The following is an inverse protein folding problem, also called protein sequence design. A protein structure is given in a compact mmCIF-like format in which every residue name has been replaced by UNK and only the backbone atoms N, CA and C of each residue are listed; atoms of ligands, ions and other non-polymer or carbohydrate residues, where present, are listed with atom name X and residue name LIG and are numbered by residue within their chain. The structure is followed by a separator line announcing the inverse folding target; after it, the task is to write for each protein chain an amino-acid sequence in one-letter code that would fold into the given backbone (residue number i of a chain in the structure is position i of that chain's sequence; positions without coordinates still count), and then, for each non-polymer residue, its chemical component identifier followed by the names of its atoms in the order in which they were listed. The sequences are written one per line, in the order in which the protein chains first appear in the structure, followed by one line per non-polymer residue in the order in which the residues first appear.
data_IF_050197486412
#
_entry.id   IF_050197486412
#
_cell.length_a   1.000
_cell.length_b   1.000
_cell.length_c   1.000
_cell.angle_alpha   90.00
_cell.angle_beta   90.00
_cell.angle_gamma   90.00
#
_symmetry.space_group_name_H-M   'P 1'
#
loop_
_entity.id
_entity.type
_entity.pdbx_description
1 polymer ?
#
# COMPACT_ATOMS: atom_id res chain seq x y z
N UNK A 1 -33.66 -68.68 58.38
CA UNK A 1 -33.43 -68.94 57.01
C UNK A 1 -34.38 -67.85 55.95
N UNK A 2 -35.53 -66.96 56.60
CA UNK A 2 -36.14 -66.44 55.30
C UNK A 2 -36.04 -65.16 55.66
N UNK A 3 -35.10 -64.30 56.58
CA UNK A 3 -34.62 -62.89 56.83
C UNK A 3 -33.50 -63.07 55.79
N UNK A 4 -32.14 -63.57 55.57
CA UNK A 4 -31.76 -63.07 54.42
C UNK A 4 -32.08 -63.24 52.90
N UNK A 5 -32.85 -64.27 52.92
CA UNK A 5 -33.29 -64.47 51.35
C UNK A 5 -34.33 -62.87 51.15
N UNK A 6 -35.27 -62.31 52.34
CA UNK A 6 -36.11 -61.29 52.24
C UNK A 6 -34.83 -59.74 51.53
N UNK A 7 -34.23 -59.40 52.23
CA UNK A 7 -32.67 -58.55 52.41
C UNK A 7 -32.22 -58.47 51.34
N UNK A 8 -32.00 -59.84 50.27
CA UNK A 8 -31.09 -60.21 48.81
C UNK A 8 -32.41 -59.42 48.09
N UNK A 9 -33.60 -59.64 48.18
CA UNK A 9 -34.83 -59.51 47.39
C UNK A 9 -35.04 -58.02 47.44
N UNK A 10 -34.72 -57.53 48.63
CA UNK A 10 -35.16 -55.81 49.04
C UNK A 10 -34.05 -55.06 48.34
N UNK A 11 -32.64 -55.86 48.20
CA UNK A 11 -31.52 -54.93 47.75
C UNK A 11 -31.82 -55.31 46.27
N UNK A 12 -32.11 -56.42 45.59
CA UNK A 12 -32.22 -56.05 43.77
C UNK A 12 -33.20 -55.44 43.55
N UNK A 13 -34.68 -55.25 44.31
CA UNK A 13 -35.16 -54.28 43.55
C UNK A 13 -35.15 -52.60 43.79
N UNK A 14 -34.45 -52.32 44.75
CA UNK A 14 -33.98 -50.65 45.43
C UNK A 14 -32.99 -50.84 44.38
N UNK A 15 -32.11 -51.78 43.55
CA UNK A 15 -31.08 -51.43 42.34
C UNK A 15 -31.31 -51.42 41.35
N UNK A 16 -32.71 -51.94 40.95
CA UNK A 16 -33.87 -52.16 39.74
C UNK A 16 -34.28 -50.70 39.26
N UNK A 17 -34.66 -50.03 40.74
CA UNK A 17 -35.55 -48.86 40.84
C UNK A 17 -34.37 -47.89 40.66
N UNK A 18 -33.45 -47.91 41.51
CA UNK A 18 -32.45 -46.75 41.06
C UNK A 18 -31.28 -46.79 39.57
N UNK A 19 -31.63 -47.76 39.10
CA UNK A 19 -31.06 -47.84 37.36
C UNK A 19 -32.52 -47.35 36.44
N UNK A 20 -33.64 -47.51 36.71
CA UNK A 20 -34.59 -46.99 36.49
C UNK A 20 -34.27 -45.64 36.35
N UNK A 21 -34.78 -45.07 37.46
CA UNK A 21 -34.85 -43.42 37.86
C UNK A 21 -33.46 -43.07 36.89
N UNK A 22 -32.20 -43.78 37.02
CA UNK A 22 -30.53 -43.06 36.69
C UNK A 22 -31.42 -42.82 35.14
N UNK A 23 -31.56 -43.72 34.48
CA UNK A 23 -32.27 -44.08 33.38
C UNK A 23 -33.38 -42.78 32.47
N UNK A 24 -34.02 -42.77 33.19
CA UNK A 24 -35.11 -41.76 33.06
C UNK A 24 -34.45 -40.11 33.33
N UNK A 25 -33.62 -39.87 34.33
CA UNK A 25 -33.00 -38.62 34.22
C UNK A 25 -31.94 -38.57 33.24
N UNK A 26 -31.13 -39.46 32.95
CA UNK A 26 -30.17 -39.25 31.64
C UNK A 26 -30.93 -38.94 30.21
N UNK A 27 -31.93 -39.72 30.33
CA UNK A 27 -33.25 -38.72 29.23
C UNK A 27 -33.99 -37.98 29.42
N UNK A 28 -34.02 -37.37 30.14
CA UNK A 28 -34.61 -36.06 30.49
C UNK A 28 -33.61 -35.12 30.55
N UNK A 29 -32.37 -35.20 30.52
CA UNK A 29 -31.20 -34.41 30.16
C UNK A 29 -30.76 -34.13 28.68
N UNK A 30 -30.60 -35.33 28.47
CA UNK A 30 -30.65 -35.87 26.79
C UNK A 30 -31.74 -34.65 25.84
N UNK A 31 -32.61 -34.80 26.46
CA UNK A 31 -34.44 -34.26 25.85
C UNK A 31 -34.10 -32.89 26.07
N UNK A 32 -33.96 -32.19 27.30
CA UNK A 32 -33.49 -31.13 27.89
C UNK A 32 -32.59 -30.54 27.04
N UNK A 33 -31.02 -31.14 26.36
CA UNK A 33 -30.16 -30.71 25.95
C UNK A 33 -30.18 -30.47 24.62
N UNK A 34 -30.70 -31.01 24.08
CA UNK A 34 -31.46 -31.64 22.33
C UNK A 34 -32.18 -30.53 22.44
N UNK A 35 -33.21 -29.98 22.86
CA UNK A 35 -34.02 -28.91 23.10
C UNK A 35 -33.63 -27.54 22.81
N UNK A 36 -32.41 -27.37 23.70
CA UNK A 36 -31.76 -26.27 24.28
C UNK A 36 -30.51 -26.25 22.56
N UNK A 37 -30.05 -27.08 22.28
CA UNK A 37 -29.16 -27.26 20.81
C UNK A 37 -30.26 -26.66 19.79
N UNK A 38 -31.57 -27.54 19.17
CA UNK A 38 -32.03 -27.11 18.46
C UNK A 38 -32.85 -25.58 18.34
N UNK A 39 -33.12 -24.82 19.78
CA UNK A 39 -33.62 -23.60 20.00
C UNK A 39 -32.42 -22.70 19.85
N UNK A 40 -31.38 -22.60 20.16
CA UNK A 40 -30.17 -22.09 20.29
C UNK A 40 -29.18 -21.83 18.35
N UNK A 41 -29.03 -23.42 17.74
CA UNK A 41 -28.16 -23.78 16.57
C UNK A 41 -28.61 -22.52 15.46
N UNK A 42 -30.03 -21.92 15.08
CA UNK A 42 -30.34 -21.31 13.78
C UNK A 42 -29.71 -19.81 14.90
N UNK A 43 -29.71 -19.44 15.48
CA UNK A 43 -29.55 -18.10 15.96
C UNK A 43 -27.81 -18.27 16.02
N UNK A 44 -27.02 -19.41 16.21
CA UNK A 44 -25.40 -19.48 16.16
C UNK A 44 -25.15 -19.62 14.89
N UNK A 45 -26.28 -20.64 14.09
CA UNK A 45 -25.54 -20.64 12.48
C UNK A 45 -25.79 -18.99 11.91
N UNK A 46 -26.86 -18.10 11.71
CA UNK A 46 -27.03 -17.10 11.51
C UNK A 46 -26.44 -15.86 12.05
N UNK A 47 -26.03 -16.18 13.10
CA UNK A 47 -24.61 -15.39 13.70
C UNK A 47 -23.58 -15.52 12.99
N UNK A 48 -23.14 -16.91 12.49
CA UNK A 48 -22.10 -17.23 11.45
C UNK A 48 -21.62 -17.04 10.87
N UNK A 49 -23.12 -17.38 9.67
CA UNK A 49 -23.45 -16.78 8.62
C UNK A 49 -23.72 -15.10 8.10
N UNK A 50 -23.89 -14.48 9.83
CA UNK A 50 -23.79 -12.81 9.17
C UNK A 50 -22.41 -12.49 9.85
N UNK A 51 -21.55 -13.07 10.81
CA UNK A 51 -19.82 -12.93 10.69
C UNK A 51 -19.39 -13.29 9.37
N UNK A 52 -19.37 -14.05 8.64
CA UNK A 52 -19.06 -14.66 6.97
C UNK A 52 -19.12 -13.42 6.34
N UNK A 53 -20.37 -13.56 6.33
CA UNK A 53 -21.08 -12.00 5.38
C UNK A 53 -20.57 -10.89 5.02
N UNK A 54 -20.09 -10.21 6.60
CA UNK A 54 -19.42 -9.06 6.71
C UNK A 54 -18.16 -9.09 6.53
N UNK A 55 -17.36 -10.58 6.55
CA UNK A 55 -15.99 -10.35 6.23
C UNK A 55 -16.01 -10.22 4.71
N UNK A 56 -16.62 -11.36 4.02
CA UNK A 56 -17.16 -11.66 2.77
C UNK A 56 -17.09 -9.57 2.25
N UNK A 57 -18.19 -9.60 2.68
CA UNK A 57 -17.87 -7.88 1.76
C UNK A 57 -17.40 -6.83 2.48
N UNK A 58 -16.65 -6.77 3.20
CA UNK A 58 -15.79 -6.26 3.78
C UNK A 58 -14.33 -6.60 2.92
N UNK A 59 -14.10 -7.90 2.92
CA UNK A 59 -12.85 -8.36 1.47
C UNK A 59 -13.13 -7.64 0.63
N UNK A 60 -14.45 -7.72 0.06
CA UNK A 60 -14.51 -7.04 -1.17
C UNK A 60 -14.69 -5.82 -1.66
N UNK A 61 -14.84 -4.55 -0.20
CA UNK A 61 -14.98 -3.18 -0.25
C UNK A 61 -13.62 -3.19 -0.15
N UNK A 62 -13.15 -3.71 0.60
CA UNK A 62 -11.41 -3.04 0.80
C UNK A 62 -10.48 -4.43 1.06
N UNK A 63 -10.11 -4.72 -0.65
CA UNK A 63 -9.40 -5.60 -1.00
C UNK A 63 -7.93 -4.94 -0.05
N UNK A 64 -7.05 -5.88 0.43
CA UNK A 64 -5.75 -5.81 1.37
C UNK A 64 -5.03 -4.75 0.41
N UNK A 65 -5.08 -4.63 -0.86
CA UNK A 65 -4.51 -4.05 -2.06
C UNK A 65 -4.85 -2.93 -1.94
N UNK A 66 -5.49 -2.25 -1.54
CA UNK A 66 -6.50 -0.78 -1.80
C UNK A 66 -5.85 0.23 -0.90
N UNK A 67 -4.90 -0.02 -0.45
CA UNK A 67 -4.54 1.52 0.46
C UNK A 67 -3.24 2.04 -0.09
N UNK A 68 -3.01 3.16 0.72
CA UNK A 68 -1.03 3.69 0.87
C UNK A 68 -0.13 3.36 1.02
N UNK A 69 -0.38 2.22 1.60
CA UNK A 69 0.01 1.80 2.75
C UNK A 69 0.33 -0.19 1.75
N UNK A 70 -0.35 -0.35 1.79
CA UNK A 70 -0.31 -2.00 0.76
C UNK A 70 -0.30 -2.08 -0.65
N UNK A 71 -0.44 -1.12 -1.22
CA UNK A 71 -0.35 -0.68 -2.77
C UNK A 71 -2.17 -0.95 -3.28
N UNK A 72 -1.96 -0.28 -4.50
CA UNK A 72 -3.36 -0.36 -5.19
C UNK A 72 -3.36 -1.07 -6.46
N UNK A 73 -4.32 -1.87 -6.71
CA UNK A 73 -4.57 -2.84 -7.72
C UNK A 73 -4.08 -2.37 -9.15
N UNK A 74 -4.17 -0.84 -9.41
CA UNK A 74 -3.01 -0.28 -10.66
C UNK A 74 -2.22 -0.09 -10.67
N UNK A 75 -1.12 -0.43 -9.49
CA UNK A 75 0.14 -0.40 -9.37
C UNK A 75 0.97 -2.14 -10.06
N UNK A 76 2.20 -1.75 -10.12
CA UNK A 76 2.94 -3.08 -10.91
C UNK A 76 2.82 -3.96 -10.09
N UNK A 77 2.49 -5.18 -9.71
CA UNK A 77 2.39 -6.27 -8.51
C UNK A 77 3.57 -6.56 -7.93
N UNK A 78 4.64 -6.91 -8.69
CA UNK A 78 6.44 -6.73 -8.08
C UNK A 78 6.56 -5.44 -7.08
N UNK A 79 6.02 -4.70 -7.56
CA UNK A 79 6.67 -3.23 -6.42
C UNK A 79 6.15 -3.02 -5.68
N UNK A 80 4.56 -3.75 -5.35
CA UNK A 80 3.85 -3.41 -4.18
C UNK A 80 4.52 -4.00 -3.10
N UNK A 81 5.05 -5.22 -2.96
CA UNK A 81 6.04 -5.55 -1.96
C UNK A 81 7.04 -4.87 -1.52
N UNK A 82 6.82 -3.71 -2.08
CA UNK A 82 8.19 -2.90 -1.69
C UNK A 82 8.02 -1.67 -0.94
N UNK A 83 6.33 -1.57 -0.80
CA UNK A 83 6.12 -0.49 -0.33
C UNK A 83 6.41 -0.22 1.34
N UNK A 84 6.85 1.00 1.91
CA UNK A 84 7.28 1.23 3.31
C UNK A 84 6.68 2.22 3.50
N UNK A 85 5.67 2.71 4.43
CA UNK A 85 5.31 3.75 4.63
C UNK A 85 5.99 4.19 5.90
N UNK A 86 6.62 5.91 5.29
CA UNK A 86 7.64 6.38 6.59
C UNK A 86 6.85 7.74 6.66
N UNK A 87 7.27 8.53 7.92
CA UNK A 87 7.09 9.90 8.25
C UNK A 87 8.08 11.00 7.65
N UNK A 88 8.03 11.53 6.72
CA UNK A 88 9.35 12.16 6.67
C UNK A 88 8.77 13.50 6.72
N UNK A 89 9.65 14.31 7.54
CA UNK A 89 9.56 15.74 7.47
C UNK A 89 9.89 16.12 6.37
N UNK A 90 9.32 17.22 5.47
CA UNK A 90 9.77 18.23 4.99
C UNK A 90 11.03 18.82 5.41
N UNK A 91 12.29 18.42 4.65
CA UNK A 91 14.17 19.38 4.83
C UNK A 91 13.75 20.94 5.14
N UNK A 92 13.10 21.40 4.91
CA UNK A 92 13.04 21.95 4.12
C UNK A 92 12.06 23.54 4.60
N UNK A 93 12.72 23.72 6.28
CA UNK A 93 12.61 24.87 6.65
C UNK A 93 13.40 26.10 5.91
N UNK A 94 12.32 26.67 5.07
CA UNK A 94 12.63 28.00 4.27
C UNK A 94 14.13 28.88 5.27
N UNK A 95 15.06 28.79 4.97
CA UNK A 95 16.28 29.64 5.59
C UNK A 95 16.14 30.90 5.18
N UNK A 96 15.38 32.09 5.58
CA UNK A 96 16.05 33.43 4.97
C UNK A 96 17.07 33.69 5.76
N UNK A 97 17.30 34.59 4.46
CA UNK A 97 18.51 35.00 4.36
C UNK A 97 18.23 36.76 4.28
N UNK A 98 17.73 37.68 5.01
CA UNK A 98 16.72 38.57 4.31
C UNK A 98 15.62 38.73 3.52
N UNK A 99 15.97 38.78 2.15
CA UNK A 99 14.69 38.67 0.87
C UNK A 99 14.78 37.63 0.53
N UNK A 100 15.82 37.09 0.66
CA UNK A 100 16.04 35.85 -0.49
C UNK A 100 15.65 34.07 0.17
N UNK A 101 14.89 33.51 -0.59
CA UNK A 101 14.57 31.74 -0.84
C UNK A 101 15.44 31.44 -0.46
N UNK A 102 16.05 30.51 0.56
CA UNK A 102 17.52 29.37 0.06
C UNK A 102 16.93 28.09 0.28
N UNK A 103 16.65 27.24 -0.69
CA UNK A 103 16.31 25.80 -0.30
C UNK A 103 17.33 25.12 0.58
N UNK A 104 17.20 24.19 1.50
CA UNK A 104 17.91 23.99 2.50
C UNK A 104 18.89 22.89 1.60
N UNK A 105 18.79 22.03 0.97
CA UNK A 105 19.26 20.83 -0.07
C UNK A 105 20.02 21.76 -1.18
N UNK A 106 20.91 21.83 -1.24
CA UNK A 106 21.49 21.77 -2.84
C UNK A 106 22.08 20.53 -3.80
N UNK A 107 22.20 19.52 -2.96
CA UNK A 107 22.30 18.20 -3.97
C UNK A 107 20.88 18.11 -5.35
N UNK A 108 19.62 18.78 -5.06
CA UNK A 108 18.54 18.69 -6.25
C UNK A 108 18.17 19.58 -6.77
N UNK A 109 18.75 21.21 -5.85
CA UNK A 109 18.02 22.33 -6.39
C UNK A 109 19.15 23.47 -6.18
N UNK A 110 18.89 24.61 -7.25
CA UNK A 110 20.25 25.64 -6.99
C UNK A 110 20.92 25.65 -8.63
N UNK A 111 21.89 26.59 -8.94
CA UNK A 111 22.59 26.85 -9.85
C UNK A 111 23.14 25.53 -10.18
N UNK A 112 23.57 25.22 -11.59
CA UNK A 112 23.77 23.74 -12.32
C UNK A 112 25.35 23.47 -11.83
N UNK A 113 25.90 22.31 -11.20
CA UNK A 113 26.50 21.57 -11.02
C UNK A 113 27.03 19.94 -11.54
N UNK A 114 28.26 19.38 -12.02
CA UNK A 114 28.06 18.00 -12.04
C UNK A 114 27.63 17.33 -11.15
N UNK A 115 28.13 17.90 -9.81
CA UNK A 115 27.39 16.85 -8.77
C UNK A 115 25.73 16.96 -8.61
N UNK A 116 25.29 18.03 -8.62
CA UNK A 116 23.55 17.58 -8.64
C UNK A 116 23.02 17.36 -9.90
N UNK A 117 23.94 17.51 -11.16
CA UNK A 117 23.61 16.27 -12.33
C UNK A 117 23.29 15.10 -11.99
N UNK A 118 24.68 14.58 -11.50
CA UNK A 118 25.17 12.71 -11.06
C UNK A 118 23.91 12.56 -10.11
N UNK A 119 23.53 13.31 -8.93
CA UNK A 119 22.63 13.07 -7.73
C UNK A 119 21.06 13.36 -9.07
N UNK A 120 20.59 13.54 -9.36
CA UNK A 120 19.41 13.92 -10.88
C UNK A 120 19.25 12.04 -11.50
N UNK A 121 20.63 11.98 -11.81
CA UNK A 121 20.79 10.83 -12.81
C UNK A 121 20.53 9.78 -11.96
N UNK A 122 21.40 9.57 -10.67
CA UNK A 122 21.01 8.67 -10.09
C UNK A 122 19.76 8.25 -9.64
N UNK A 123 18.79 9.62 -9.64
CA UNK A 123 17.44 9.50 -9.15
C UNK A 123 16.32 9.23 -10.00
N UNK A 124 17.05 9.53 -11.17
CA UNK A 124 15.81 9.52 -12.63
C UNK A 124 15.88 8.31 -13.07
N UNK A 125 16.93 6.90 -12.99
CA UNK A 125 17.74 6.05 -13.67
C UNK A 125 17.05 4.46 -12.70
N UNK A 126 16.81 3.59 -13.29
CA UNK A 126 16.15 3.68 -15.07
C UNK A 126 15.32 4.13 -15.22
N UNK A 127 15.12 4.52 -16.66
CA UNK A 127 13.25 5.16 -16.84
C UNK A 127 12.83 3.28 -17.63
N UNK A 128 13.52 2.91 -18.35
CA UNK A 128 13.01 1.32 -18.72
C UNK A 128 13.97 0.34 -17.91
N UNK A 129 12.64 -0.44 -17.70
CA UNK A 129 12.92 -1.83 -16.80
C UNK A 129 12.84 -2.53 -17.87
N UNK A 130 13.19 -3.96 -17.41
CA UNK A 130 13.34 -5.34 -18.05
C UNK A 130 13.22 -6.43 -17.42
N UNK A 131 11.52 -7.00 -17.54
CA UNK A 131 10.58 -7.55 -16.69
C UNK A 131 10.26 -9.07 -17.06
N UNK A 132 9.86 -10.15 -15.86
CA UNK A 132 9.15 -10.97 -15.76
C UNK A 132 7.74 -10.76 -16.21
N UNK A 133 7.30 -12.21 -16.55
CA UNK A 133 5.88 -12.03 -17.02
C UNK A 133 5.09 -11.81 -15.68
N UNK A 134 5.00 -12.36 -14.21
CA UNK A 134 4.43 -12.70 -13.09
C UNK A 134 5.16 -11.10 -12.36
N UNK A 135 5.82 -10.76 -12.88
CA UNK A 135 6.49 -9.18 -11.74
C UNK A 135 5.69 -8.15 -12.24
N UNK A 136 5.29 -7.91 -13.83
CA UNK A 136 4.24 -6.72 -14.78
C UNK A 136 2.87 -7.77 -14.48
N UNK A 137 2.79 -9.02 -14.33
CA UNK A 137 0.80 -9.63 -14.04
C UNK A 137 0.22 -9.23 -14.84
N UNK A 138 -1.13 -8.80 -14.88
CA UNK A 138 -2.28 -8.42 -15.69
C UNK A 138 -1.63 -7.80 -16.75
N UNK A 139 -0.88 -6.65 -16.57
CA UNK A 139 -0.10 -5.62 -17.13
C UNK A 139 0.65 -6.20 -18.85
N UNK A 140 1.04 -7.82 -18.66
CA UNK A 140 1.85 -8.33 -19.90
C UNK A 140 1.25 -8.30 -21.28
N UNK A 141 -0.07 -8.27 -21.06
CA UNK A 141 -0.80 -8.60 -22.42
C UNK A 141 -0.75 -6.31 -23.69
N UNK A 142 -0.28 -5.77 -22.46
CA UNK A 142 -0.44 -4.71 -22.96
C UNK A 142 0.91 -3.62 -23.42
N UNK A 143 2.11 -4.52 -22.98
CA UNK A 143 3.25 -3.84 -23.01
C UNK A 143 4.11 -4.82 -24.12
N UNK A 144 5.43 -4.36 -24.49
CA UNK A 144 6.11 -4.60 -25.97
C UNK A 144 6.98 -5.80 -25.13
N UNK A 145 7.17 -6.85 -25.97
CA UNK A 145 8.39 -7.70 -25.53
C UNK A 145 10.00 -7.13 -25.65
N UNK A 146 10.76 -7.50 -24.72
CA UNK A 146 12.25 -6.86 -25.08
C UNK A 146 12.88 -7.70 -26.03
N UNK A 147 13.40 -6.60 -27.02
CA UNK A 147 14.00 -6.96 -28.63
C UNK A 147 15.38 -8.06 -27.40
N UNK A 148 16.02 -7.61 -26.32
CA UNK A 148 17.12 -8.99 -25.80
C UNK A 148 16.81 -10.25 -25.69
N UNK A 149 15.65 -10.45 -25.32
CA UNK A 149 15.13 -11.42 -24.21
C UNK A 149 13.23 -11.09 -24.61
N UNK A 150 12.89 -12.08 -25.74
CA UNK A 150 10.97 -12.09 -26.19
C UNK A 150 10.50 -12.63 -25.21
N UNK A 151 11.09 -13.30 -23.98
CA UNK A 151 9.85 -13.93 -22.87
C UNK A 151 9.78 -12.87 -21.73
N UNK A 152 10.39 -11.65 -21.48
CA UNK A 152 10.48 -10.77 -20.75
C UNK A 152 9.68 -9.65 -21.62
N UNK A 153 9.23 -8.39 -20.69
CA UNK A 153 8.48 -6.94 -21.09
C UNK A 153 9.02 -5.68 -20.52
N UNK A 154 8.95 -4.51 -21.79
CA UNK A 154 9.34 -3.38 -21.07
C UNK A 154 8.14 -2.70 -20.46
N UNK A 155 8.91 -1.58 -19.43
CA UNK A 155 8.05 -0.80 -18.97
C UNK A 155 8.62 0.00 -18.07
N UNK A 156 8.05 1.42 -17.51
CA UNK A 156 8.84 1.87 -16.04
C UNK A 156 8.02 2.06 -15.31
N UNK A 157 8.61 2.55 -13.90
CA UNK A 157 7.97 3.04 -12.77
C UNK A 157 7.48 4.33 -13.17
N UNK A 158 6.40 4.61 -12.68
CA UNK A 158 5.79 5.97 -12.57
C UNK A 158 6.51 7.01 -12.16
N UNK A 159 6.70 6.73 -10.67
CA UNK A 159 7.86 7.61 -9.72
C UNK A 159 8.97 7.77 -10.52
N UNK A 160 9.60 7.01 -11.29
CA UNK A 160 10.91 7.30 -11.83
C UNK A 160 10.66 8.48 -13.25
N UNK A 161 9.70 7.91 -13.65
CA UNK A 161 9.12 8.95 -14.97
C UNK A 161 8.75 10.23 -14.99
N UNK A 162 8.18 10.67 -13.37
CA UNK A 162 8.24 11.62 -12.59
C UNK A 162 9.18 12.39 -12.33
N UNK A 163 10.19 11.59 -11.74
CA UNK A 163 11.38 12.37 -11.86
C UNK A 163 12.10 13.16 -12.71
N UNK A 164 11.99 12.15 -14.17
CA UNK A 164 12.83 12.58 -15.16
C UNK A 164 12.20 13.51 -15.73
N UNK A 165 10.87 13.70 -15.38
CA UNK A 165 10.11 15.03 -16.19
C UNK A 165 10.74 16.42 -15.21
N UNK A 166 10.13 16.18 -14.05
CA UNK A 166 10.86 16.72 -13.19
C UNK A 166 12.38 17.76 -13.21
N UNK A 167 12.91 16.75 -13.75
CA UNK A 167 14.36 16.79 -14.26
C UNK A 167 14.48 17.83 -15.38
N UNK A 168 13.80 17.32 -16.32
CA UNK A 168 13.80 18.19 -18.01
C UNK A 168 13.36 19.60 -17.26
N UNK A 169 12.46 19.63 -16.52
CA UNK A 169 11.45 20.82 -16.10
C UNK A 169 13.04 22.05 -15.53
N UNK A 170 13.54 21.28 -14.78
CA UNK A 170 14.80 21.69 -13.93
C UNK A 170 16.02 22.31 -14.66
N UNK A 171 15.99 21.46 -15.86
CA UNK A 171 17.12 22.30 -16.64
C UNK A 171 16.08 23.39 -17.78
N UNK A 172 15.55 22.78 -18.06
CA UNK A 172 14.85 23.90 -18.65
C UNK A 172 14.16 25.64 -17.78
N UNK A 173 14.43 25.30 -16.63
CA UNK A 173 14.80 26.89 -16.30
C UNK A 173 15.89 27.32 -16.15
N UNK A 174 17.08 26.92 -16.63
CA UNK A 174 19.08 26.87 -17.03
C UNK A 174 19.28 27.12 -18.13
N UNK A 175 18.44 27.71 -19.04
CA UNK A 175 18.46 27.50 -20.39
C UNK A 175 19.93 28.11 -20.55
N UNK A 176 20.86 28.90 -19.70
CA UNK A 176 21.62 29.70 -19.59
C UNK A 176 23.16 28.71 -19.76
N UNK A 177 22.77 27.63 -19.13
CA UNK A 177 23.82 26.20 -18.71
C UNK A 177 23.37 25.63 -19.78
N UNK A 178 22.63 24.74 -19.97
CA UNK A 178 21.51 23.72 -20.50
C UNK A 178 21.50 24.03 -22.10
N UNK A 179 21.35 25.98 -22.53
CA UNK A 179 20.91 25.83 -23.79
C UNK A 179 19.11 25.89 -23.61
N UNK A 180 19.05 26.99 -24.98
CA UNK A 180 18.05 27.19 -25.23
C UNK A 180 17.03 25.87 -25.75
N UNK A 181 15.69 25.36 -25.34
CA UNK A 181 15.38 24.51 -25.78
C UNK A 181 14.69 24.59 -27.11
N UNK A 182 14.61 23.74 -27.77
CA UNK A 182 14.48 23.24 -29.62
C UNK A 182 12.37 22.83 -29.27
N UNK A 183 11.62 23.27 -30.62
CA UNK A 183 10.37 23.05 -30.25
C UNK A 183 10.32 21.68 -29.98
N UNK A 184 10.84 20.64 -30.14
CA UNK A 184 10.74 18.98 -29.77
C UNK A 184 10.56 19.29 -28.03
N UNK A 185 11.97 19.94 -27.56
CA UNK A 185 12.36 19.68 -26.52
C UNK A 185 11.38 20.74 -25.50
N UNK A 186 10.55 21.72 -26.11
CA UNK A 186 9.30 22.33 -25.20
C UNK A 186 8.38 21.77 -25.31
N UNK A 187 7.68 21.20 -26.59
CA UNK A 187 6.60 20.31 -26.56
C UNK A 187 6.73 19.07 -25.51
N UNK A 188 7.50 18.17 -25.14
CA UNK A 188 8.26 17.15 -24.19
C UNK A 188 8.15 18.17 -22.99
N UNK A 189 8.67 18.93 -22.50
CA UNK A 189 8.43 19.84 -21.58
C UNK A 189 6.86 20.45 -21.32
N UNK A 190 6.50 20.79 -21.99
CA UNK A 190 5.05 20.54 -21.79
C UNK A 190 4.16 19.96 -21.30
N UNK A 191 4.40 18.15 -21.87
CA UNK A 191 3.89 16.93 -21.43
C UNK A 191 4.28 16.53 -19.90
N UNK A 192 5.92 16.96 -19.82
CA UNK A 192 6.26 17.12 -18.45
C UNK A 192 5.76 17.54 -17.19
N UNK A 193 5.46 18.93 -17.40
CA UNK A 193 4.56 19.93 -16.67
C UNK A 193 2.73 19.03 -16.52
N UNK A 194 2.29 18.88 -17.73
CA UNK A 194 1.00 18.18 -17.14
C UNK A 194 0.56 17.02 -16.98
N UNK A 195 1.88 15.79 -17.13
CA UNK A 195 2.03 15.20 -16.04
C UNK A 195 2.42 14.99 -14.80
N UNK A 196 3.06 16.08 -14.12
CA UNK A 196 3.87 15.93 -12.71
C UNK A 196 2.27 17.27 -12.05
N UNK A 197 1.99 17.66 -13.09
CA UNK A 197 0.78 18.96 -12.46
C UNK A 197 -0.57 17.55 -12.28
N UNK A 198 -1.03 16.34 -13.09
CA UNK A 198 -1.71 15.72 -13.13
C UNK A 198 -1.79 14.56 -11.87
N UNK A 199 -0.38 13.68 -11.94
CA UNK A 199 0.05 13.48 -10.69
C UNK A 199 -0.13 13.77 -8.74
N UNK A 200 0.22 14.93 -9.24
CA UNK A 200 -0.36 16.00 -7.51
C UNK A 200 -1.04 15.69 -7.57
N UNK A 201 -2.25 16.28 -8.49
CA UNK A 201 -3.84 16.05 -8.38
C UNK A 201 -4.06 14.85 -7.73
N UNK A 202 -3.58 13.85 -8.30
CA UNK A 202 -4.22 12.79 -8.42
C UNK A 202 -3.99 11.84 -7.24
N UNK A 203 -2.83 12.72 -6.08
CA UNK A 203 -2.32 12.44 -4.77
C UNK A 203 -2.84 12.98 -4.14
N UNK A 204 -3.48 14.35 -4.45
CA UNK A 204 -3.79 15.05 -3.29
C UNK A 204 -3.62 15.04 -1.71
N UNK A 205 -2.19 15.49 -1.40
CA UNK A 205 -1.81 15.53 -0.41
C UNK A 205 -2.55 16.44 0.79
N UNK A 206 -3.12 16.41 1.36
CA UNK A 206 -4.10 17.10 2.68
C UNK A 206 -3.76 17.70 3.68
N UNK A 207 -1.89 16.94 4.10
CA UNK A 207 -1.69 17.61 5.09
C UNK A 207 -1.73 19.45 5.06
N UNK A 208 -2.37 19.63 6.08
CA UNK A 208 -2.59 20.98 6.41
C UNK A 208 -1.03 22.21 5.85
N UNK A 209 -1.13 23.34 5.02
CA UNK A 209 -0.23 24.43 5.36
C UNK A 209 -0.23 25.08 6.00
N UNK A 210 0.34 25.40 6.94
CA UNK A 210 0.42 25.80 8.11
C UNK A 210 1.47 27.03 8.09
N UNK A 211 0.81 28.20 8.04
CA UNK A 211 0.96 29.85 7.77
C UNK A 211 1.40 30.33 9.22
N UNK A 212 2.89 30.97 9.58
CA UNK A 212 3.30 31.30 11.19
C UNK A 212 3.46 32.59 10.75
N UNK A 213 3.71 33.94 9.46
CA UNK A 213 3.87 34.76 10.02
C UNK A 213 3.55 35.74 8.40
N UNK A 214 3.57 36.46 8.20
CA UNK A 214 2.79 37.75 7.13
C UNK A 214 4.92 38.19 6.53
N UNK A 215 4.58 38.33 5.34
CA UNK A 215 5.57 39.10 4.88
C UNK A 215 4.94 40.00 3.50
N UNK A 216 5.87 41.08 3.19
CA UNK A 216 5.70 42.10 2.25
C UNK A 216 4.19 41.79 1.20
N UNK A 217 5.30 39.96 0.15
CA UNK A 217 4.73 39.71 -0.70
C UNK A 217 4.34 37.99 -0.54
N UNK A 218 3.44 37.74 0.74
CA UNK A 218 2.86 36.22 1.01
C UNK A 218 2.62 35.77 2.52
N UNK A 219 3.06 35.04 2.87
CA UNK A 219 2.83 34.15 3.87
C UNK A 219 3.99 32.97 3.85
N UNK A 220 4.60 32.92 5.45
CA UNK A 220 5.95 32.10 5.22
C UNK A 220 5.26 31.19 5.85
N UNK A 221 5.57 29.85 5.59
CA UNK A 221 4.82 28.49 6.11
C UNK A 221 6.09 27.79 7.11
N UNK A 222 5.65 26.70 7.94
CA UNK A 222 6.46 25.58 8.24
C UNK A 222 6.48 24.35 7.84
N UNK A 223 7.52 23.92 7.79
CA UNK A 223 8.04 22.53 7.61
C UNK A 223 6.52 21.30 8.02
N UNK A 224 6.23 20.22 7.47
CA UNK A 224 5.08 19.57 7.88
C UNK A 224 5.70 18.36 7.64
N UNK A 225 5.09 17.34 8.84
CA UNK A 225 5.29 15.71 8.21
C UNK A 225 4.45 15.55 7.59
N UNK A 226 5.31 14.47 6.53
CA UNK A 226 4.51 13.92 5.31
C UNK A 226 4.23 12.21 5.55
N UNK A 227 3.19 11.97 5.33
CA UNK A 227 3.04 10.37 4.89
C UNK A 227 3.38 9.93 3.76
N UNK A 228 4.92 9.35 3.54
CA UNK A 228 5.34 8.84 2.49
C UNK A 228 5.69 7.53 2.08
N UNK A 229 5.75 7.46 0.73
CA UNK A 229 6.52 5.54 0.76
C UNK A 229 8.11 5.93 0.11
N UNK A 230 8.71 5.55 1.13
CA UNK A 230 10.48 4.78 1.20
C UNK A 230 10.56 4.61 -0.09
N UNK A 231 11.21 5.69 -1.03
CA UNK A 231 11.83 5.45 -2.50
C UNK A 231 12.73 4.49 -2.52
N UNK A 232 13.55 4.81 -1.65
CA UNK A 232 14.46 3.74 -1.98
C UNK A 232 14.90 1.88 -2.08
N UNK A 233 14.42 1.51 -1.70
CA UNK A 233 13.87 0.08 -1.90
C UNK A 233 13.16 0.11 -3.36
N UNK A 234 12.49 0.84 -3.86
CA UNK A 234 11.74 0.98 -5.47
C UNK A 234 12.68 1.49 -6.09
N UNK A 235 13.93 2.34 -5.79
CA UNK A 235 14.55 2.91 -6.75
C UNK A 235 15.89 1.51 -6.87
N UNK A 236 16.17 0.96 -5.57
CA UNK A 236 17.24 -0.20 -5.81
C UNK A 236 16.28 -1.19 -6.76
N UNK A 237 15.09 -1.62 -6.51
CA UNK A 237 14.34 -3.08 -7.35
C UNK A 237 14.48 -2.56 -8.60
N UNK A 238 14.30 -1.11 -9.10
CA UNK A 238 14.37 -0.46 -10.37
C UNK A 238 15.61 -0.68 -11.29
N UNK A 239 16.53 0.00 -10.54
CA UNK A 239 17.93 -0.25 -10.76
C UNK A 239 18.65 -2.02 -10.98
N UNK A 240 18.11 -2.83 -10.70
CA UNK A 240 18.35 -4.23 -10.67
C UNK A 240 17.87 -4.36 -11.59
N UNK A 241 17.00 -4.25 -12.40
CA UNK A 241 15.83 -4.58 -13.91
C UNK A 241 16.36 -3.22 -14.96
N UNK A 242 17.68 -2.39 -15.17
CA UNK A 242 17.90 -1.63 -16.00
C UNK A 242 17.81 -2.47 -17.20
N UNK A 243 16.91 -1.91 -18.04
CA UNK A 243 17.40 -2.32 -19.58
C UNK A 243 18.46 -1.26 -20.42
N UNK A 244 19.52 -1.62 -20.75
CA UNK A 244 20.38 -0.76 -21.72
C UNK A 244 20.35 -0.75 -23.06
N UNK A 245 19.52 0.50 -23.38
CA UNK A 245 19.45 1.26 -24.60
C UNK A 245 20.75 0.78 -25.49
N UNK A 246 20.84 0.07 -26.30
CA UNK A 246 22.18 0.16 -27.34
C UNK A 246 22.41 0.64 -28.29
#
# INVERSE_FOLDING_TARGET
MGEEENDELLSKEVGEDASKEAGQFRKQIASSVIRKIIEYFPWALSFLLAVALVIVTTWKLHPPTNSYAAGWYTEMPAARSLIQVILDGQPNEIQHDGDEFVPPVREYVGKPTPEMDNAWDKLEAPIILELEKDEIGTFAPLLMRSPKNNTKYLSGIQVIHQLHCLNAVRKGVYQDFYGIPDKHQLLHMDHCIDLIRTVLQCNSDLTPTLYTSRIDHGLLGKPRTHTCRNFEPILKWATERKYALE
#
